data_IF_860645909056
#
_entry.id   IF_860645909056
#
_cell.length_a   1.000
_cell.length_b   1.000
_cell.length_c   1.000
_cell.angle_alpha   90.00
_cell.angle_beta   90.00
_cell.angle_gamma   90.00
#
_symmetry.space_group_name_H-M   'P 1'
#
loop_
_entity.id
_entity.type
_entity.pdbx_description
1 polymer ?
#
# COMPACT_ATOMS: atom_id res chain seq x y z
N UNK A 1 71.51 -6.65 29.51
CA UNK A 1 70.28 -7.02 29.70
C UNK A 1 69.65 -7.04 28.74
N UNK A 2 68.79 -8.46 28.21
CA UNK A 2 67.96 -7.91 27.11
C UNK A 2 66.55 -7.57 26.94
N UNK A 3 66.15 -6.85 26.11
CA UNK A 3 64.85 -6.14 25.60
C UNK A 3 63.71 -7.16 26.29
N UNK A 4 64.08 -8.39 25.39
CA UNK A 4 63.01 -9.77 25.76
C UNK A 4 62.44 -9.81 26.91
N UNK A 5 63.45 -9.93 28.20
CA UNK A 5 63.74 -10.45 29.56
C UNK A 5 62.39 -8.90 30.44
N UNK A 6 62.69 -7.81 29.87
CA UNK A 6 61.92 -7.06 30.39
C UNK A 6 60.60 -7.17 29.88
N UNK A 7 60.66 -7.05 28.73
CA UNK A 7 59.08 -7.21 28.20
C UNK A 7 58.29 -8.45 28.66
N UNK A 8 59.15 -9.65 28.76
CA UNK A 8 58.04 -10.96 29.43
C UNK A 8 57.84 -10.36 30.68
N UNK A 9 58.61 -9.54 31.96
CA UNK A 9 58.76 -9.31 33.06
C UNK A 9 57.42 -8.43 33.12
N UNK A 10 57.26 -7.68 32.10
CA UNK A 10 55.79 -6.60 32.21
C UNK A 10 54.72 -7.11 31.52
N UNK A 11 54.55 -7.91 30.79
CA UNK A 11 53.46 -8.97 30.61
C UNK A 11 52.98 -9.54 31.95
N UNK A 12 54.06 -10.36 32.29
CA UNK A 12 53.69 -11.49 33.54
C UNK A 12 52.95 -9.90 34.86
N UNK A 13 53.69 -9.18 35.03
CA UNK A 13 52.94 -8.07 35.91
C UNK A 13 51.66 -8.22 35.14
N UNK A 14 51.25 -7.15 34.49
CA UNK A 14 49.86 -6.96 34.41
C UNK A 14 49.16 -8.28 33.63
N UNK A 15 49.38 -9.61 33.24
CA UNK A 15 48.50 -10.38 33.74
C UNK A 15 48.37 -11.12 34.75
N UNK A 16 49.27 -11.09 35.65
CA UNK A 16 49.07 -11.44 37.02
C UNK A 16 48.39 -10.06 37.96
N UNK A 17 47.99 -9.01 37.68
CA UNK A 17 47.24 -8.04 38.17
C UNK A 17 45.69 -8.29 37.82
N UNK A 18 46.02 -8.61 36.39
CA UNK A 18 44.26 -8.80 35.86
C UNK A 18 43.90 -10.48 36.89
N UNK A 19 44.73 -11.25 36.56
CA UNK A 19 44.15 -12.40 37.07
C UNK A 19 44.09 -12.00 38.82
N UNK A 20 44.16 -11.83 39.59
CA UNK A 20 43.96 -10.97 41.02
C UNK A 20 42.48 -10.25 41.07
N UNK A 21 42.25 -9.56 39.86
CA UNK A 21 40.77 -9.20 39.37
C UNK A 21 40.03 -9.69 38.95
N UNK A 22 39.54 -11.12 39.19
CA UNK A 22 38.85 -12.03 38.63
C UNK A 22 37.40 -11.40 38.00
N UNK A 23 36.66 -10.58 38.98
CA UNK A 23 35.28 -9.55 38.65
C UNK A 23 35.43 -8.76 37.72
N UNK A 24 36.41 -8.38 37.51
CA UNK A 24 36.65 -7.08 36.59
C UNK A 24 36.99 -7.66 34.75
N UNK A 25 37.65 -8.65 34.84
CA UNK A 25 37.78 -9.58 33.54
C UNK A 25 36.60 -10.12 33.43
N UNK A 26 36.33 -11.06 34.26
CA UNK A 26 34.44 -11.75 33.53
C UNK A 26 33.22 -10.69 33.68
N UNK A 27 33.16 -9.45 33.76
CA UNK A 27 32.94 -8.34 33.39
C UNK A 27 32.95 -8.19 31.62
N UNK A 28 34.34 -7.85 32.05
CA UNK A 28 34.50 -6.90 30.54
C UNK A 28 34.85 -7.94 29.58
N UNK A 29 34.80 -9.81 29.33
CA UNK A 29 34.25 -11.03 29.13
C UNK A 29 32.64 -10.84 28.48
N UNK A 30 32.05 -10.94 29.63
CA UNK A 30 30.40 -11.43 29.53
C UNK A 30 29.96 -9.75 28.79
N UNK A 31 30.26 -8.35 29.12
CA UNK A 31 29.87 -7.48 28.51
C UNK A 31 29.57 -7.68 27.01
N UNK A 32 30.46 -7.58 25.64
CA UNK A 32 30.36 -8.22 24.62
C UNK A 32 29.07 -9.49 24.05
N UNK A 33 29.33 -10.38 24.91
CA UNK A 33 28.72 -11.59 24.93
C UNK A 33 27.22 -11.48 24.89
N UNK A 34 26.71 -10.51 26.31
CA UNK A 34 25.43 -9.93 26.66
C UNK A 34 24.60 -8.86 25.19
N UNK A 35 26.01 -7.72 24.68
CA UNK A 35 25.47 -7.09 23.31
C UNK A 35 24.98 -7.78 22.34
N UNK A 36 25.77 -8.86 21.88
CA UNK A 36 25.38 -9.72 20.93
C UNK A 36 24.13 -10.17 21.02
N UNK A 37 24.04 -11.26 22.45
CA UNK A 37 22.54 -11.88 22.78
C UNK A 37 21.13 -11.14 22.78
N UNK A 38 21.34 -9.50 22.82
CA UNK A 38 20.54 -9.09 22.40
C UNK A 38 20.29 -8.35 21.11
N UNK A 39 21.15 -8.30 20.72
CA UNK A 39 21.56 -7.78 18.84
C UNK A 39 20.89 -8.94 18.52
N UNK A 40 20.96 -10.17 18.48
CA UNK A 40 20.53 -11.40 17.57
C UNK A 40 18.65 -11.58 18.42
N UNK A 41 18.16 -11.61 19.60
CA UNK A 41 17.21 -11.11 19.89
C UNK A 41 16.10 -10.23 19.51
N UNK A 42 16.79 -9.16 19.11
CA UNK A 42 15.99 -8.14 18.39
C UNK A 42 15.97 -8.64 16.78
N UNK A 43 16.72 -9.34 16.47
CA UNK A 43 16.92 -9.49 14.80
C UNK A 43 16.06 -10.76 14.52
N UNK A 44 15.69 -11.62 15.94
CA UNK A 44 15.09 -13.21 15.88
C UNK A 44 13.55 -12.48 16.06
N UNK A 45 12.99 -11.35 16.78
CA UNK A 45 11.76 -10.37 17.01
C UNK A 45 11.17 -9.78 15.66
N UNK A 46 11.95 -9.31 14.71
CA UNK A 46 12.39 -8.66 13.38
C UNK A 46 11.82 -10.06 12.47
N UNK A 47 10.94 -10.68 12.37
CA UNK A 47 10.70 -11.43 11.14
C UNK A 47 10.87 -10.71 9.84
N UNK A 48 11.49 -11.19 9.36
CA UNK A 48 11.61 -10.97 7.47
C UNK A 48 10.32 -11.23 6.81
N UNK A 49 9.74 -10.10 6.19
CA UNK A 49 8.44 -9.98 5.63
C UNK A 49 8.80 -10.44 4.24
N UNK A 50 9.00 -11.84 4.05
CA UNK A 50 9.15 -11.77 2.17
C UNK A 50 8.14 -11.66 1.48
N UNK A 51 7.98 -10.61 0.69
CA UNK A 51 6.45 -10.27 0.03
C UNK A 51 7.00 -11.11 -1.42
N UNK A 52 6.64 -11.89 -2.40
CA UNK A 52 6.07 -12.61 -3.70
C UNK A 52 5.69 -11.26 -4.16
N UNK A 53 6.18 -11.64 -5.88
CA UNK A 53 6.21 -10.58 -6.89
C UNK A 53 4.63 -9.94 -6.54
N UNK A 54 4.42 -9.03 -6.77
CA UNK A 54 3.52 -8.01 -6.95
C UNK A 54 3.30 -7.16 -8.14
N UNK A 55 2.20 -7.24 -8.46
CA UNK A 55 1.92 -6.74 -9.92
C UNK A 55 0.78 -5.83 -9.32
N UNK A 56 0.72 -4.26 -10.33
CA UNK A 56 -0.01 -3.55 -10.01
C UNK A 56 -0.82 -3.02 -11.14
N UNK A 57 -2.29 -3.11 -11.45
CA UNK A 57 -2.94 -2.55 -12.39
C UNK A 57 -2.64 -1.25 -12.78
N UNK A 58 -2.49 -0.82 -13.86
CA UNK A 58 -2.52 0.27 -14.64
C UNK A 58 -3.28 1.58 -14.19
N UNK A 59 -3.01 2.93 -13.93
CA UNK A 59 -3.82 3.69 -13.77
C UNK A 59 -3.56 4.57 -14.88
N UNK A 60 -4.70 4.75 -15.55
CA UNK A 60 -4.69 5.81 -16.68
C UNK A 60 -4.74 7.11 -16.12
N UNK A 61 -3.93 8.11 -16.88
CA UNK A 61 -4.04 9.61 -16.79
C UNK A 61 -5.56 10.10 -17.65
N UNK A 62 -5.50 11.59 -17.38
CA UNK A 62 -6.99 12.09 -18.12
C UNK A 62 -6.41 12.40 -19.35
N UNK A 63 -5.36 12.08 -19.98
CA UNK A 63 -4.87 12.57 -20.97
C UNK A 63 -4.90 11.31 -21.75
N UNK A 64 -5.22 10.32 -21.23
CA UNK A 64 -5.67 8.65 -21.92
C UNK A 64 -7.56 8.80 -22.27
N UNK A 65 -8.08 9.78 -21.87
CA UNK A 65 -9.34 9.71 -21.59
C UNK A 65 -10.01 9.63 -20.75
N UNK A 66 -10.92 10.61 -20.41
CA UNK A 66 -11.76 10.69 -18.85
C UNK A 66 -12.50 9.93 -18.31
N UNK A 67 -12.89 8.77 -19.72
CA UNK A 67 -13.83 7.32 -19.30
C UNK A 67 -12.68 6.71 -18.86
N UNK A 68 -11.40 6.23 -18.95
CA UNK A 68 -10.59 5.38 -18.64
C UNK A 68 -10.03 5.74 -17.37
N UNK A 69 -9.48 6.97 -17.10
CA UNK A 69 -9.59 7.82 -15.96
C UNK A 69 -10.59 7.70 -14.95
N UNK A 70 -11.03 7.73 -14.94
CA UNK A 70 -12.47 7.59 -14.13
C UNK A 70 -12.34 6.12 -13.72
N UNK A 71 -12.92 5.46 -14.09
CA UNK A 71 -12.77 3.76 -14.34
C UNK A 71 -11.33 3.50 -13.02
N UNK A 72 -10.27 3.97 -13.61
CA UNK A 72 -8.66 3.41 -13.10
C UNK A 72 -8.93 3.71 -11.72
N UNK A 73 -9.62 5.05 -11.31
CA UNK A 73 -9.63 5.42 -9.93
C UNK A 73 -10.39 4.82 -9.66
N UNK A 74 -11.79 4.44 -9.65
CA UNK A 74 -13.20 4.02 -9.09
C UNK A 74 -12.53 2.18 -8.36
N UNK A 75 -11.84 2.02 -9.40
CA UNK A 75 -12.00 0.67 -9.73
C UNK A 75 -10.82 0.14 -8.59
N UNK A 76 -9.53 0.68 -9.35
CA UNK A 76 -8.35 0.72 -8.26
C UNK A 76 -7.85 1.26 -7.18
N UNK A 77 -8.76 1.89 -5.93
CA UNK A 77 -8.77 2.63 -4.95
C UNK A 77 -8.03 2.36 -3.70
N UNK A 78 -7.78 0.74 -3.78
CA UNK A 78 -7.13 -0.10 -3.01
C UNK A 78 -5.78 0.00 -3.04
N UNK A 79 -5.47 -0.09 -4.37
CA UNK A 79 -4.32 -0.43 -4.90
C UNK A 79 -4.05 -2.25 -4.59
N UNK A 80 -4.36 -2.62 -4.55
CA UNK A 80 -4.24 -4.72 -4.45
C UNK A 80 -3.44 -4.74 -5.29
N UNK A 81 -2.10 -5.57 -4.37
CA UNK A 81 -0.92 -6.25 -4.90
C UNK A 81 -1.41 -7.72 -5.84
N UNK A 82 -1.53 -7.99 -6.55
CA UNK A 82 -1.82 -9.10 -7.35
C UNK A 82 -0.34 -9.63 -7.59
N UNK A 83 -0.71 -11.48 -7.80
CA UNK A 83 0.54 -12.58 -7.65
C UNK A 83 0.55 -13.11 -9.27
N UNK A 84 0.09 -12.16 -9.96
CA UNK A 84 0.10 -12.64 -11.21
C UNK A 84 0.09 -11.29 -12.06
N UNK A 85 0.76 -11.04 -13.44
CA UNK A 85 0.87 -9.96 -14.51
C UNK A 85 -0.87 -9.67 -14.73
N UNK A 86 -0.66 -8.51 -14.65
CA UNK A 86 -1.97 -7.98 -15.10
C UNK A 86 -1.93 -7.63 -16.29
N UNK A 87 -3.08 -7.80 -17.96
CA UNK A 87 -3.30 -7.61 -19.38
C UNK A 87 -2.52 -6.08 -19.31
N UNK A 88 -2.39 -5.17 -18.71
CA UNK A 88 -2.13 -4.03 -19.26
C UNK A 88 -0.41 -3.63 -18.94
N UNK A 89 0.01 -5.07 -18.07
CA UNK A 89 1.32 -5.20 -18.01
C UNK A 89 2.18 -5.82 -19.61
N UNK A 90 1.56 -6.35 -20.18
CA UNK A 90 1.82 -6.90 -21.60
C UNK A 90 2.07 -5.87 -22.60
N UNK A 91 2.77 -6.17 -23.46
CA UNK A 91 3.42 -5.49 -24.73
C UNK A 91 1.67 -5.28 -25.49
N UNK A 92 1.57 -3.50 -25.63
CA UNK A 92 0.85 -3.88 -26.67
C UNK A 92 -0.77 -3.57 -26.45
N UNK A 93 -1.09 -4.19 -24.59
CA UNK A 93 -2.50 -4.15 -24.15
C UNK A 93 -2.67 -2.62 -22.98
N UNK A 94 -3.17 -2.17 -22.97
CA UNK A 94 -3.40 -0.69 -22.35
C UNK A 94 -4.50 -0.84 -20.98
N UNK A 95 -5.57 -1.35 -21.63
CA UNK A 95 -6.79 -1.82 -20.55
C UNK A 95 -7.09 -2.98 -19.89
N UNK A 96 -7.06 -3.02 -18.43
CA UNK A 96 -7.80 -3.95 -17.86
C UNK A 96 -9.32 -3.77 -17.55
N UNK A 97 -9.17 -2.82 -17.89
CA UNK A 97 -11.35 -3.31 -17.62
C UNK A 97 -12.12 -3.57 -18.63
N UNK A 98 -12.07 -4.34 -19.77
CA UNK A 98 -12.78 -4.43 -20.71
C UNK A 98 -13.93 -5.52 -20.40
N UNK A 99 -13.98 -6.25 -19.29
CA UNK A 99 -14.96 -7.35 -18.92
C UNK A 99 -15.85 -6.55 -17.55
N UNK A 100 -15.00 -5.45 -17.42
CA UNK A 100 -16.18 -5.03 -16.27
C UNK A 100 -17.69 -4.85 -16.26
N UNK A 101 -18.14 -4.85 -15.61
CA UNK A 101 -19.61 -4.59 -16.15
C UNK A 101 -19.83 -2.69 -16.26
N UNK A 102 -18.88 -1.80 -15.31
CA UNK A 102 -19.24 -0.46 -15.01
C UNK A 102 -18.44 -0.23 -16.36
N UNK A 103 -17.27 -0.82 -17.19
CA UNK A 103 -17.18 -0.12 -18.75
C UNK A 103 -18.58 -0.17 -19.88
N UNK A 104 -19.36 -1.87 -19.37
CA UNK A 104 -20.52 -1.82 -20.53
C UNK A 104 -21.40 -0.41 -19.97
N UNK A 105 -21.59 -0.10 -18.72
CA UNK A 105 -22.07 0.99 -18.24
C UNK A 105 -22.18 2.81 -18.70
N UNK A 106 -20.78 2.47 -18.48
CA UNK A 106 -20.39 3.76 -18.88
C UNK A 106 -19.96 3.92 -20.20
N UNK A 107 -19.69 3.55 -21.56
CA UNK A 107 -19.71 3.59 -22.42
C UNK A 107 -21.42 3.86 -22.97
N UNK A 108 -22.61 3.04 -22.46
CA UNK A 108 -23.55 3.59 -22.71
C UNK A 108 -24.40 4.76 -21.72
N UNK A 109 -23.57 5.26 -20.98
CA UNK A 109 -23.45 6.55 -20.14
C UNK A 109 -22.85 7.43 -21.29
N UNK A 110 -22.14 7.34 -21.79
CA UNK A 110 -20.92 8.35 -22.65
C UNK A 110 -22.11 8.38 -23.86
N UNK A 111 -22.62 7.50 -24.71
CA UNK A 111 -23.28 7.60 -26.15
C UNK A 111 -24.24 8.21 -25.82
N UNK A 112 -24.99 8.14 -24.12
CA UNK A 112 -26.13 9.22 -23.98
C UNK A 112 -25.85 10.20 -23.61
N UNK A 113 -24.52 10.74 -23.28
CA UNK A 113 -23.72 12.39 -23.17
C UNK A 113 -23.59 13.20 -24.37
N UNK A 114 -22.96 12.24 -25.77
CA UNK A 114 -22.85 12.62 -27.04
C UNK A 114 -24.32 13.12 -27.90
N UNK A 115 -25.49 12.50 -27.22
CA UNK A 115 -27.13 12.72 -28.07
C UNK A 115 -26.97 13.91 -27.45
N UNK A 116 -27.37 15.22 -28.24
CA UNK A 116 -27.70 16.30 -27.97
C UNK A 116 -28.87 16.69 -27.46
N UNK A 117 -29.92 15.63 -28.20
CA UNK A 117 -31.42 15.56 -27.73
C UNK A 117 -31.79 15.09 -26.31
N UNK A 118 -30.45 14.37 -25.85
CA UNK A 118 -30.66 13.99 -24.44
C UNK A 118 -29.89 14.79 -23.46
N UNK A 119 -28.96 15.58 -24.03
CA UNK A 119 -28.04 16.47 -22.92
C UNK A 119 -29.03 17.56 -23.11
N UNK A 120 -30.11 18.10 -23.51
CA UNK A 120 -31.04 19.11 -23.55
C UNK A 120 -31.84 18.88 -22.33
N UNK A 121 -32.26 18.00 -22.60
CA UNK A 121 -33.32 16.98 -21.07
C UNK A 121 -32.61 17.09 -20.06
N UNK A 122 -31.35 16.36 -19.82
CA UNK A 122 -30.64 16.66 -18.69
C UNK A 122 -30.19 17.79 -17.88
N UNK A 123 -30.22 18.70 -19.06
CA UNK A 123 -29.84 20.64 -18.30
C UNK A 123 -31.34 21.01 -18.19
N UNK A 124 -32.41 20.42 -18.27
CA UNK A 124 -33.82 20.62 -17.56
C UNK A 124 -33.67 20.31 -16.62
N UNK A 125 -33.70 19.51 -16.22
CA UNK A 125 -33.28 18.18 -15.44
C UNK A 125 -32.29 18.55 -14.11
N UNK A 126 -31.37 19.00 -14.48
CA UNK A 126 -30.25 19.56 -13.68
C UNK A 126 -30.71 21.02 -12.92
N UNK A 127 -31.32 21.24 -13.54
CA UNK A 127 -31.85 22.52 -13.12
C UNK A 127 -32.95 22.45 -11.92
N UNK A 128 -33.56 21.50 -11.99
CA UNK A 128 -34.73 20.77 -10.65
C UNK A 128 -33.60 20.04 -9.78
N UNK A 129 -32.85 20.22 -10.04
CA UNK A 129 -31.87 19.05 -8.89
C UNK A 129 -31.31 19.82 -8.03
N UNK A 130 -31.28 21.36 -8.40
CA UNK A 130 -30.73 22.20 -7.18
C UNK A 130 -32.27 22.09 -6.27
N UNK A 131 -33.43 22.36 -6.28
CA UNK A 131 -34.35 21.65 -5.47
C UNK A 131 -34.10 20.58 -4.62
N UNK A 132 -33.76 19.55 -5.10
CA UNK A 132 -33.60 18.27 -4.35
C UNK A 132 -32.06 18.15 -3.67
N UNK A 133 -31.35 19.42 -3.95
CA UNK A 133 -30.55 19.33 -3.08
C UNK A 133 -30.46 19.70 -1.43
N UNK A 134 -31.44 20.06 -1.30
CA UNK A 134 -32.13 20.62 0.17
C UNK A 134 -32.39 19.82 0.65
N UNK A 135 -33.43 18.57 0.05
CA UNK A 135 -33.31 17.42 0.62
C UNK A 135 -32.89 16.36 0.74
N UNK A 136 -31.65 16.10 -0.12
CA UNK A 136 -30.65 15.23 0.20
C UNK A 136 -29.95 15.73 1.41
N UNK A 137 -29.42 17.56 1.37
CA UNK A 137 -28.66 17.43 2.44
C UNK A 137 -29.26 17.54 4.23
N UNK A 138 -30.87 17.01 3.96
CA UNK A 138 -31.68 17.30 5.40
C UNK A 138 -31.35 15.76 5.64
N UNK A 139 -31.26 14.81 4.59
CA UNK A 139 -31.29 12.81 4.66
C UNK A 139 -30.02 12.55 4.63
N UNK A 140 -28.80 13.14 4.74
CA UNK A 140 -27.56 13.29 4.40
C UNK A 140 -26.82 13.86 5.63
N UNK A 141 -27.24 14.39 6.50
CA UNK A 141 -27.32 15.00 8.31
C UNK A 141 -27.04 13.37 9.41
N UNK A 142 -27.64 12.64 8.95
CA UNK A 142 -27.39 11.35 9.87
C UNK A 142 -25.89 10.63 9.18
N UNK A 143 -25.54 10.93 10.18
CA UNK A 143 -23.79 10.50 10.14
C UNK A 143 -24.00 8.71 10.05
N UNK A 144 -24.98 8.15 10.42
CA UNK A 144 -24.83 7.04 10.20
C UNK A 144 -25.11 5.87 9.14
N UNK A 145 -25.96 6.97 8.34
CA UNK A 145 -26.44 6.43 7.03
C UNK A 145 -25.17 6.76 5.87
N UNK A 146 -24.24 7.75 6.14
CA UNK A 146 -23.22 8.38 5.79
C UNK A 146 -22.40 7.30 5.62
N UNK A 147 -21.74 7.24 6.95
CA UNK A 147 -20.82 5.87 6.88
C UNK A 147 -21.04 4.35 6.27
N UNK A 148 -22.29 4.14 6.62
CA UNK A 148 -23.17 2.71 5.79
C UNK A 148 -23.05 2.80 4.49
N UNK A 149 -23.34 3.34 3.60
CA UNK A 149 -23.57 4.16 2.48
C UNK A 149 -22.29 3.94 1.94
N UNK A 150 -21.11 4.90 2.22
CA UNK A 150 -19.92 4.42 1.80
C UNK A 150 -19.12 2.99 1.73
N UNK A 151 -19.18 2.53 2.99
CA UNK A 151 -18.60 0.96 2.94
C UNK A 151 -19.44 -0.25 2.16
N UNK A 152 -20.66 0.38 1.62
CA UNK A 152 -21.43 -0.66 0.55
C UNK A 152 -21.14 -0.12 -0.53
N UNK A 153 -21.52 1.21 -1.12
CA UNK A 153 -20.88 1.86 -2.09
C UNK A 153 -19.44 1.65 -2.09
N UNK A 154 -18.69 1.49 -1.46
CA UNK A 154 -17.23 0.65 -1.81
C UNK A 154 -17.07 -0.47 -2.23
N UNK A 155 -18.03 -1.65 -1.34
CA UNK A 155 -18.05 -2.70 -1.72
C UNK A 155 -18.37 -2.75 -2.91
N UNK A 156 -19.68 -2.35 -3.31
CA UNK A 156 -20.39 -2.31 -4.65
C UNK A 156 -19.36 -2.06 -5.83
N UNK A 157 -19.13 -0.98 -5.78
CA UNK A 157 -18.12 -0.79 -6.85
C UNK A 157 -16.76 -2.00 -6.94
N UNK A 158 -16.18 -1.86 -5.74
CA UNK A 158 -15.37 -3.09 -5.59
C UNK A 158 -15.44 -4.14 -6.55
N UNK A 159 -17.03 -4.87 -6.11
CA UNK A 159 -17.33 -6.13 -6.54
C UNK A 159 -17.67 -5.95 -8.29
N UNK A 160 -18.05 -5.00 -8.55
CA UNK A 160 -17.87 -5.06 -10.01
C UNK A 160 -16.99 -4.25 -10.91
N UNK A 161 -16.02 -3.99 -10.21
CA UNK A 161 -14.71 -3.64 -10.96
C UNK A 161 -13.63 -4.44 -11.14
N UNK A 162 -14.32 -5.89 -10.55
CA UNK A 162 -12.98 -7.25 -10.59
C UNK A 162 -12.26 -7.23 -11.94
N UNK A 163 -11.39 -6.28 -11.96
CA UNK A 163 -9.92 -6.81 -12.61
C UNK A 163 -10.00 -8.18 -12.85
N UNK A 164 -10.49 -9.27 -13.52
CA UNK A 164 -10.53 -10.91 -13.80
C UNK A 164 -9.06 -11.23 -13.52
N UNK A 165 -8.25 -11.28 -13.09
CA UNK A 165 -6.90 -11.69 -12.97
C UNK A 165 -6.95 -13.38 -13.51
N UNK A 166 -6.58 -13.67 -14.18
CA UNK A 166 -6.88 -15.10 -14.81
C UNK A 166 -6.21 -16.04 -13.86
#
# INVERSE_FOLDING_TARGET
>A
MGLWTQLTLLLWKNFTLRRRQKLRFLIELVWPIVLFVILVLVRSSNKAINKDQCHYPNKPMPSAGVLPWIQGMVCNLENPCLNSPTPGEAPGQVNNFNDSIIAGVLIQMQSLLVNKSILSKVKVLAGDLNQWNVLLTRAASNNSCKKSWRSTLKRTLTNHCLVKSP
#
